data_IF_462743613162
#
_entry.id   IF_462743613162
#
_cell.length_a   1.000
_cell.length_b   1.000
_cell.length_c   1.000
_cell.angle_alpha   90.00
_cell.angle_beta   90.00
_cell.angle_gamma   90.00
#
_symmetry.space_group_name_H-M   'P 1'
#
loop_
_entity.id
_entity.type
_entity.pdbx_description
1 polymer ?
#
# COMPACT_ATOMS: atom_id res chain seq x y z
N UNK A 1 20.39 61.97 -66.89
CA UNK A 1 20.30 61.36 -64.94
C UNK A 1 19.21 60.16 -65.38
N UNK A 2 19.50 59.03 -64.97
CA UNK A 2 18.78 57.82 -64.99
C UNK A 2 18.68 57.36 -64.11
N UNK A 3 17.59 57.23 -62.61
CA UNK A 3 17.58 56.63 -61.31
C UNK A 3 16.73 55.32 -61.85
N UNK A 4 17.45 54.42 -61.50
CA UNK A 4 17.52 53.04 -61.56
C UNK A 4 16.49 52.65 -59.96
N UNK A 5 15.34 52.33 -60.18
CA UNK A 5 15.02 52.13 -58.94
C UNK A 5 15.19 50.20 -58.49
N UNK A 6 15.47 50.36 -57.47
CA UNK A 6 15.70 48.49 -56.89
C UNK A 6 14.48 48.34 -56.26
N UNK A 7 13.82 46.89 -57.00
CA UNK A 7 13.08 46.56 -56.41
C UNK A 7 13.35 45.20 -55.24
N UNK A 8 13.08 45.41 -53.82
CA UNK A 8 13.42 44.35 -52.93
C UNK A 8 12.21 43.28 -52.69
N UNK A 9 12.65 42.73 -53.25
CA UNK A 9 11.73 41.24 -53.19
C UNK A 9 11.56 41.24 -51.37
N UNK A 10 10.81 41.23 -50.62
CA UNK A 10 10.49 40.87 -49.32
C UNK A 10 9.79 38.75 -49.40
N UNK A 11 10.66 38.39 -49.01
CA UNK A 11 10.34 36.67 -49.02
C UNK A 11 9.87 36.44 -47.92
N UNK A 12 8.42 36.72 -47.69
CA UNK A 12 7.30 36.18 -46.68
C UNK A 12 7.38 34.61 -46.03
N UNK A 13 8.48 34.38 -45.22
CA UNK A 13 8.02 32.64 -44.68
C UNK A 13 7.15 32.76 -44.07
N UNK A 14 6.00 31.85 -44.30
CA UNK A 14 4.94 31.43 -43.46
C UNK A 14 5.36 30.48 -42.98
N UNK A 15 5.01 30.06 -41.10
CA UNK A 15 5.05 29.18 -40.19
C UNK A 15 4.47 28.00 -40.48
N UNK A 16 5.00 27.18 -41.09
CA UNK A 16 4.61 25.66 -41.13
C UNK A 16 3.65 24.86 -40.44
N UNK A 17 2.77 25.38 -40.03
CA UNK A 17 1.46 24.29 -39.05
C UNK A 17 1.72 23.20 -38.86
N UNK A 18 2.48 22.48 -37.85
CA UNK A 18 2.33 21.09 -37.50
C UNK A 18 0.93 20.44 -37.62
N UNK A 19 0.18 20.23 -38.50
CA UNK A 19 -0.72 19.14 -38.32
C UNK A 19 -0.36 17.96 -37.48
N UNK A 20 -1.44 18.10 -36.21
CA UNK A 20 -1.54 17.06 -35.26
C UNK A 20 -2.01 16.12 -36.00
N UNK A 21 -1.34 14.66 -36.61
CA UNK A 21 -2.07 13.56 -37.17
C UNK A 21 -3.07 12.86 -35.98
N UNK A 22 -4.07 12.61 -36.46
CA UNK A 22 -5.12 12.51 -35.33
C UNK A 22 -4.63 10.44 -35.25
N UNK A 23 -4.29 9.84 -34.08
CA UNK A 23 -3.98 8.19 -33.91
C UNK A 23 -4.81 7.66 -35.20
N UNK A 24 -3.85 6.62 -35.30
CA UNK A 24 -4.63 5.49 -36.60
C UNK A 24 -5.92 4.80 -35.86
N UNK A 25 -6.72 4.27 -36.59
CA UNK A 25 -7.48 3.06 -35.72
C UNK A 25 -6.85 1.89 -35.00
N UNK A 26 -5.68 1.46 -35.59
CA UNK A 26 -4.53 0.59 -35.15
C UNK A 26 -3.75 1.06 -33.73
N UNK A 27 -3.89 2.47 -33.69
CA UNK A 27 -3.13 2.96 -32.42
C UNK A 27 -4.17 3.35 -31.11
N UNK A 28 -5.50 3.56 -31.54
CA UNK A 28 -6.80 3.41 -31.09
C UNK A 28 -7.05 2.33 -30.07
N UNK A 29 -6.81 1.27 -30.94
CA UNK A 29 -7.32 -0.33 -30.78
C UNK A 29 -5.82 -1.03 -29.66
N UNK A 30 -5.11 -0.49 -29.99
CA UNK A 30 -3.83 -0.69 -29.05
C UNK A 30 -3.48 -0.24 -28.12
N UNK A 31 -4.25 1.41 -27.37
CA UNK A 31 -4.41 2.10 -26.61
C UNK A 31 -5.56 1.72 -25.43
N UNK A 32 -6.78 0.95 -26.30
CA UNK A 32 -7.70 0.58 -25.30
C UNK A 32 -7.70 -0.72 -24.98
N UNK A 33 -6.65 -1.91 -25.47
CA UNK A 33 -5.97 -3.14 -24.94
C UNK A 33 -4.93 -2.78 -23.60
N UNK A 34 -4.68 -1.53 -23.99
CA UNK A 34 -3.60 -1.65 -22.65
C UNK A 34 -4.42 -1.21 -21.41
N UNK A 35 -5.88 -0.02 -21.67
CA UNK A 35 -6.44 0.61 -20.49
C UNK A 35 -7.14 -1.06 -20.15
N UNK A 36 -7.23 -1.70 -20.95
CA UNK A 36 -8.31 -2.96 -20.42
C UNK A 36 -7.00 -3.88 -19.60
N UNK A 37 -5.67 -3.69 -20.15
CA UNK A 37 -5.01 -5.13 -19.56
C UNK A 37 -4.50 -4.18 -18.13
N UNK A 38 -4.60 -2.73 -17.87
CA UNK A 38 -4.04 -1.91 -16.57
C UNK A 38 -5.34 -2.40 -15.75
N UNK A 39 -6.57 -2.44 -16.27
CA UNK A 39 -7.97 -2.37 -15.47
C UNK A 39 -8.14 -3.66 -14.82
N UNK A 40 -7.74 -4.57 -15.99
CA UNK A 40 -7.40 -5.97 -15.08
C UNK A 40 -6.51 -6.42 -14.05
N UNK A 41 -5.19 -6.02 -14.37
CA UNK A 41 -4.03 -5.85 -13.38
C UNK A 41 -4.37 -5.08 -12.06
N UNK A 42 -5.37 -3.83 -12.08
CA UNK A 42 -5.45 -3.13 -10.79
C UNK A 42 -6.65 -3.86 -10.00
N UNK A 43 -7.45 -4.85 -11.11
CA UNK A 43 -9.00 -5.73 -10.19
C UNK A 43 -8.04 -6.27 -9.51
N UNK A 44 -6.76 -7.32 -10.12
CA UNK A 44 -6.04 -8.64 -9.48
C UNK A 44 -5.32 -8.32 -8.07
N UNK A 45 -4.85 -6.71 -8.54
CA UNK A 45 -3.94 -6.51 -7.59
C UNK A 45 -4.17 -6.61 -6.13
N UNK A 46 -3.72 -7.21 -5.17
CA UNK A 46 -3.71 -7.23 -3.83
C UNK A 46 -2.65 -6.50 -3.18
N UNK A 47 -3.35 -5.60 -2.40
CA UNK A 47 -2.59 -4.25 -1.15
C UNK A 47 -2.79 -2.89 -2.23
N UNK A 48 -2.01 -1.83 -1.27
CA UNK A 48 -2.02 -0.86 -1.62
C UNK A 48 -0.81 -0.18 -2.55
N UNK A 49 -1.46 0.60 -3.51
CA UNK A 49 -0.03 1.41 -4.31
C UNK A 49 1.05 1.99 -4.04
N UNK A 50 1.54 1.73 -3.91
CA UNK A 50 3.32 2.38 -3.47
C UNK A 50 3.46 3.30 -4.34
N UNK A 51 3.63 4.32 -3.81
CA UNK A 51 3.99 5.95 -4.46
C UNK A 51 2.74 6.72 -4.10
N UNK A 52 1.64 5.94 -3.67
CA UNK A 52 0.03 6.33 -3.70
C UNK A 52 -0.20 7.42 -1.53
N UNK A 53 -0.98 8.03 -1.84
CA UNK A 53 -1.50 8.42 -0.31
C UNK A 53 -2.25 6.96 0.19
N UNK A 54 -1.57 6.64 1.80
CA UNK A 54 -2.71 5.50 1.99
C UNK A 54 -4.36 5.74 2.59
N UNK A 55 -4.72 4.96 2.52
CA UNK A 55 -6.28 4.87 2.63
C UNK A 55 -6.22 5.76 3.73
N UNK A 56 -7.37 7.15 3.74
CA UNK A 56 -7.58 7.49 5.06
C UNK A 56 -8.64 6.77 6.06
N UNK A 57 -8.12 5.94 6.74
CA UNK A 57 -9.42 5.03 7.64
C UNK A 57 -8.19 4.75 8.96
N UNK A 58 -9.24 4.45 9.83
CA UNK A 58 -8.85 4.28 11.23
C UNK A 58 -9.09 3.01 11.66
N UNK A 59 -7.83 2.54 12.78
CA UNK A 59 -8.28 1.51 13.22
C UNK A 59 -8.35 1.93 14.97
N UNK A 60 -9.16 0.49 16.29
CA UNK A 60 -8.83 0.52 17.09
C UNK A 60 -8.27 0.55 18.26
N UNK A 61 -7.41 0.92 19.29
CA UNK A 61 -6.58 1.02 19.64
C UNK A 61 -7.25 1.22 21.25
N UNK A 62 -6.34 0.61 22.35
CA UNK A 62 -6.28 0.79 23.75
C UNK A 62 -7.31 2.11 24.36
N UNK A 63 -7.00 3.30 23.13
CA UNK A 63 -7.36 4.89 23.66
C UNK A 63 -8.39 5.09 22.65
N UNK A 64 -8.93 3.94 22.06
CA UNK A 64 -9.76 4.54 20.94
C UNK A 64 -9.47 4.47 19.46
N UNK A 65 -10.30 5.25 18.69
CA UNK A 65 -10.12 5.25 17.03
C UNK A 65 -8.19 5.86 16.79
N UNK A 66 -7.80 5.33 15.71
CA UNK A 66 -6.50 6.63 15.71
C UNK A 66 -5.90 6.16 14.26
N UNK A 67 -5.58 7.01 13.22
CA UNK A 67 -4.79 6.48 12.20
C UNK A 67 -3.79 5.85 12.01
N UNK A 68 -3.05 5.80 10.57
CA UNK A 68 -2.25 5.00 11.09
C UNK A 68 -0.70 5.92 11.05
N UNK A 69 -1.23 7.55 10.21
CA UNK A 69 0.14 8.60 10.52
C UNK A 69 0.13 9.20 11.58
N UNK A 70 -1.11 9.29 13.15
CA UNK A 70 -1.19 9.36 14.24
C UNK A 70 -0.09 8.24 15.35
N UNK A 71 0.42 7.22 14.20
CA UNK A 71 1.41 6.01 15.43
C UNK A 71 2.15 6.02 14.61
N UNK A 72 2.78 6.83 13.73
CA UNK A 72 3.79 7.09 13.03
C UNK A 72 5.49 7.41 14.05
N UNK A 73 6.08 6.52 13.65
CA UNK A 73 7.88 6.96 14.23
C UNK A 73 8.15 8.00 12.90
N UNK A 74 9.46 8.74 13.74
CA UNK A 74 9.87 9.77 12.51
C UNK A 74 9.71 9.45 10.79
N UNK A 75 9.71 8.29 10.54
CA UNK A 75 10.06 7.68 9.11
C UNK A 75 8.50 7.24 8.79
N UNK A 76 7.77 6.78 9.97
CA UNK A 76 6.20 6.43 9.21
C UNK A 76 6.03 5.26 10.47
N UNK A 77 5.16 4.36 10.01
CA UNK A 77 4.13 3.13 10.58
C UNK A 77 4.33 1.80 9.80
N UNK A 78 4.97 0.99 10.30
CA UNK A 78 5.68 -0.34 9.33
C UNK A 78 3.80 -1.56 9.76
N UNK A 79 2.79 -1.84 9.25
CA UNK A 79 1.79 -2.27 9.93
C UNK A 79 1.78 -3.60 8.83
N UNK A 80 1.92 -4.15 9.78
CA UNK A 80 1.71 -5.59 9.82
C UNK A 80 -0.19 -6.01 9.46
N UNK A 81 -0.90 -6.54 8.40
CA UNK A 81 -2.19 -7.06 8.65
C UNK A 81 -1.86 -8.13 8.72
N UNK A 82 -3.06 -8.89 9.57
CA UNK A 82 -3.06 -10.62 9.57
C UNK A 82 -4.09 -11.27 10.07
N UNK A 83 -4.66 -12.51 9.98
CA UNK A 83 -5.76 -12.90 10.18
C UNK A 83 -6.71 -12.64 11.17
N UNK A 84 -5.67 -13.46 11.85
CA UNK A 84 -6.36 -13.91 13.27
C UNK A 84 -5.09 -13.82 14.76
N UNK A 85 -5.24 -13.49 16.00
CA UNK A 85 -4.46 -13.85 17.10
C UNK A 85 -5.12 -14.10 17.89
N UNK A 86 -6.48 -15.06 17.79
CA UNK A 86 -7.06 -15.96 18.70
C UNK A 86 -7.10 -17.14 17.96
N UNK A 87 -7.58 -17.38 16.21
CA UNK A 87 -7.23 -18.84 15.39
C UNK A 87 -6.12 -19.22 14.52
N UNK A 88 -4.92 -18.15 14.21
CA UNK A 88 -4.26 -18.28 13.33
C UNK A 88 -3.52 -18.71 13.61
N UNK A 89 -2.45 -20.00 13.60
CA UNK A 89 -1.24 -20.29 14.27
C UNK A 89 -0.01 -19.74 13.41
N UNK A 90 -0.01 -19.26 11.93
CA UNK A 90 0.87 -18.68 11.00
C UNK A 90 0.78 -17.31 11.61
N UNK A 91 -0.36 -16.54 11.96
CA UNK A 91 -0.22 -15.47 12.30
C UNK A 91 0.26 -15.25 13.56
N UNK A 92 0.16 -16.26 14.35
CA UNK A 92 0.05 -15.96 15.90
C UNK A 92 2.11 -15.86 16.35
N UNK A 93 2.65 -16.98 15.68
CA UNK A 93 4.39 -17.15 15.09
C UNK A 93 4.66 -15.87 14.24
N UNK A 94 4.16 -15.26 13.45
CA UNK A 94 4.71 -14.07 13.01
C UNK A 94 4.61 -12.46 13.51
N UNK A 95 3.21 -12.73 14.47
CA UNK A 95 3.43 -11.69 15.85
C UNK A 95 4.57 -11.97 16.54
N UNK A 96 4.94 -13.36 16.92
CA UNK A 96 6.03 -13.67 18.01
C UNK A 96 7.01 -13.09 17.10
N UNK A 97 8.05 -13.28 16.14
CA UNK A 97 8.18 -13.53 14.95
C UNK A 97 9.62 -11.93 14.97
N UNK A 98 7.89 -11.40 14.88
CA UNK A 98 8.09 -9.36 15.17
C UNK A 98 8.67 -9.26 15.81
N UNK A 99 8.83 -9.63 16.72
CA UNK A 99 9.39 -8.83 18.73
C UNK A 99 10.76 -8.57 18.46
N UNK A 100 11.42 -9.15 17.62
CA UNK A 100 12.84 -9.30 16.99
C UNK A 100 12.85 -7.87 16.27
N UNK A 101 12.12 -7.72 15.35
CA UNK A 101 12.16 -6.40 15.01
C UNK A 101 11.64 -5.04 15.08
N UNK A 102 11.21 -5.08 16.29
CA UNK A 102 10.10 -3.79 17.01
C UNK A 102 10.95 -3.15 17.17
N UNK A 103 12.63 -3.83 17.96
CA UNK A 103 13.97 -2.25 18.45
C UNK A 103 14.14 -1.69 17.17
N UNK A 104 14.92 -2.66 16.30
CA UNK A 104 15.69 -2.16 15.17
C UNK A 104 14.36 -1.45 14.21
N UNK A 105 13.36 -1.67 13.86
CA UNK A 105 12.41 -0.49 13.11
C UNK A 105 12.16 0.62 14.09
N UNK A 106 11.88 0.78 15.13
CA UNK A 106 12.29 2.12 16.08
C UNK A 106 13.28 2.53 15.87
N UNK A 107 14.12 2.33 15.99
CA UNK A 107 15.86 2.98 15.61
C UNK A 107 15.59 3.45 14.23
N UNK A 108 15.41 3.06 13.20
CA UNK A 108 14.98 2.74 11.98
C UNK A 108 14.08 4.46 11.95
N UNK A 109 13.35 4.63 12.93
CA UNK A 109 12.41 5.54 12.70
C UNK A 109 10.92 5.10 12.25
N UNK A 110 11.07 3.80 12.60
CA UNK A 110 9.15 2.93 11.62
C UNK A 110 8.98 2.33 13.45
N UNK A 111 7.40 2.97 13.58
CA UNK A 111 6.76 2.61 14.32
C UNK A 111 6.04 0.78 14.14
N UNK A 112 6.86 -0.13 14.36
CA UNK A 112 5.88 -1.47 13.89
C UNK A 112 4.24 -1.79 14.63
N UNK A 113 3.41 -2.23 13.54
CA UNK A 113 1.63 -2.39 14.91
C UNK A 113 1.29 -3.70 14.33
N UNK A 114 0.53 -4.26 14.52
CA UNK A 114 -0.52 -5.25 13.84
C UNK A 114 -1.86 -4.76 13.81
N UNK A 115 -2.57 -5.19 12.88
CA UNK A 115 -3.87 -4.63 12.23
C UNK A 115 -4.48 -6.19 12.15
N UNK A 116 -5.65 -6.26 12.89
CA UNK A 116 -6.35 -7.55 12.02
C UNK A 116 -7.88 -7.12 12.16
N UNK A 117 -9.11 -8.10 12.28
CA UNK A 117 -10.78 -7.77 12.26
C UNK A 117 -11.00 -8.44 13.77
N UNK A 118 -9.72 -9.09 14.51
CA UNK A 118 -10.37 -9.71 15.76
C UNK A 118 -10.94 -8.12 16.92
N UNK A 119 -11.44 -8.10 17.47
CA UNK A 119 -11.86 -7.72 18.81
C UNK A 119 -10.84 -7.15 19.74
N UNK A 120 -10.59 -5.35 19.81
CA UNK A 120 -9.86 -4.98 20.52
C UNK A 120 -8.95 -5.70 21.55
N UNK A 121 -10.46 -6.21 22.64
CA UNK A 121 -10.40 -7.35 24.01
C UNK A 121 -9.06 -8.87 23.63
N UNK A 122 -9.88 -9.32 22.35
CA UNK A 122 -8.66 -10.69 21.61
C UNK A 122 -7.07 -10.21 21.37
N UNK A 123 -7.06 -9.17 20.66
CA UNK A 123 -5.58 -8.32 20.42
C UNK A 123 -5.18 -8.06 21.85
N UNK A 124 -5.79 -7.30 22.58
CA UNK A 124 -5.00 -7.02 24.43
C UNK A 124 -4.50 -8.23 25.13
N UNK A 125 -5.70 -9.26 24.60
CA UNK A 125 -5.24 -10.49 25.45
C UNK A 125 -3.52 -11.33 24.77
N UNK A 126 -3.97 -11.49 24.22
CA UNK A 126 -2.83 -12.16 23.01
C UNK A 126 -1.25 -11.31 22.96
N UNK A 127 -1.52 -9.85 22.78
CA UNK A 127 -0.41 -9.00 23.33
C UNK A 127 -0.09 -9.46 24.96
N UNK A 128 -0.31 -9.52 25.58
CA UNK A 128 -0.05 -9.86 26.93
C UNK A 128 0.12 -10.86 27.31
N UNK A 129 -0.21 -11.93 26.24
CA UNK A 129 -0.12 -13.59 26.73
C UNK A 129 1.22 -13.60 26.16
N UNK A 130 1.67 -12.89 25.04
CA UNK A 130 2.99 -12.78 24.27
C UNK A 130 3.87 -11.85 24.94
N UNK A 131 4.01 -11.08 25.84
CA UNK A 131 4.34 -9.75 26.23
C UNK A 131 5.12 -8.88 24.87
N UNK A 132 4.11 -8.96 23.57
CA UNK A 132 4.26 -8.00 22.18
C UNK A 132 4.82 -6.81 22.61
N UNK A 133 5.97 -6.22 22.16
CA UNK A 133 6.65 -5.01 22.64
C UNK A 133 6.11 -3.77 21.61
N UNK A 134 5.21 -4.06 20.94
CA UNK A 134 4.45 -3.33 20.04
C UNK A 134 3.43 -3.18 20.07
N UNK A 135 2.20 -1.85 19.47
CA UNK A 135 0.68 -2.36 19.60
C UNK A 135 0.18 -3.47 18.31
N UNK A 136 -1.23 -3.65 19.03
CA UNK A 136 -2.35 -4.38 18.12
C UNK A 136 -3.40 -3.40 18.06
N UNK A 137 -3.98 -3.68 16.96
CA UNK A 137 -5.24 -3.11 16.59
C UNK A 137 -6.38 -3.37 15.74
N UNK A 138 -7.18 -3.10 16.53
CA UNK A 138 -8.80 -3.70 15.78
C UNK A 138 -9.29 -3.21 14.61
N UNK A 139 -9.32 -3.76 13.17
CA UNK A 139 -10.31 -3.58 12.36
C UNK A 139 -11.32 -4.67 12.41
N UNK A 140 -12.25 -4.08 13.39
CA UNK A 140 -13.22 -5.01 13.24
C UNK A 140 -14.34 -4.44 12.54
N UNK A 141 -14.91 -4.85 11.46
CA UNK A 141 -15.26 -4.62 10.46
C UNK A 141 -14.87 -5.19 9.19
N UNK A 142 -13.46 -4.65 9.23
CA UNK A 142 -12.92 -5.21 8.49
C UNK A 142 -12.40 -3.51 6.90
N UNK A 143 -12.91 -2.68 8.07
CA UNK A 143 -12.49 -1.24 6.79
C UNK A 143 -11.52 -1.15 6.14
N UNK A 144 -10.31 -1.16 7.26
CA UNK A 144 -9.19 -0.62 6.81
C UNK A 144 -8.37 -1.89 5.74
N UNK A 145 -8.52 -2.77 5.90
CA UNK A 145 -8.72 -4.23 5.42
C UNK A 145 -9.22 -3.99 3.89
N UNK A 146 -10.60 -3.32 3.83
CA UNK A 146 -11.12 -2.87 2.33
C UNK A 146 -10.72 -2.33 1.43
N UNK A 147 -10.36 -0.99 2.08
CA UNK A 147 -9.32 0.16 2.02
C UNK A 147 -7.96 0.04 1.50
N UNK A 148 -7.43 -1.14 2.40
CA UNK A 148 -6.09 -1.03 1.77
C UNK A 148 -6.09 -2.62 0.35
N UNK A 149 -7.27 -2.92 0.23
CA UNK A 149 -7.33 -3.95 -0.98
C UNK A 149 -6.78 -5.13 -0.48
N UNK A 150 -6.87 -4.93 0.96
CA UNK A 150 -6.16 -6.76 1.18
C UNK A 150 -6.93 -7.86 1.59
N UNK A 151 -8.31 -7.42 1.87
CA UNK A 151 -9.35 -9.09 1.63
C UNK A 151 -9.31 -9.95 1.02
N UNK A 152 -8.96 -11.15 1.72
CA UNK A 152 -8.92 -12.43 0.93
C UNK A 152 -10.73 -12.45 0.46
N UNK A 153 -10.88 -12.54 -1.18
CA UNK A 153 -11.75 -13.05 -1.51
C UNK A 153 -12.11 -14.33 -2.07
N UNK A 154 -10.84 -15.39 -1.54
CA UNK A 154 -10.96 -16.80 -1.35
C UNK A 154 -12.02 -17.14 -0.46
N UNK A 155 -12.62 -16.01 0.70
CA UNK A 155 -13.46 -16.60 2.16
C UNK A 155 -14.93 -16.33 1.90
N UNK A 156 -15.62 -17.35 1.76
CA UNK A 156 -16.79 -17.05 1.91
C UNK A 156 -18.02 -15.89 2.32
N UNK A 157 -18.81 -15.14 2.00
CA UNK A 157 -18.58 -14.16 2.95
C UNK A 157 -19.85 -14.54 3.77
N UNK A 158 -19.82 -13.57 4.45
CA UNK A 158 -20.72 -14.36 5.85
C UNK A 158 -20.33 -15.41 6.75
N UNK A 159 -19.25 -15.79 6.21
CA UNK A 159 -18.16 -16.88 7.18
C UNK A 159 -17.97 -16.37 8.38
N UNK A 160 -17.58 -17.15 9.29
CA UNK A 160 -16.66 -16.59 10.56
C UNK A 160 -15.57 -16.21 9.94
N UNK A 161 -14.89 -16.47 8.92
CA UNK A 161 -13.72 -15.65 8.68
C UNK A 161 -14.05 -15.04 7.33
N UNK A 162 -15.13 -14.36 6.85
CA UNK A 162 -14.94 -13.12 6.14
C UNK A 162 -14.33 -12.03 7.17
N UNK A 163 -13.84 -11.14 5.82
CA UNK A 163 -12.99 -10.00 6.57
C UNK A 163 -11.66 -10.02 6.71
N UNK A 164 -10.89 -11.18 6.53
CA UNK A 164 -9.42 -11.75 6.74
C UNK A 164 -8.84 -11.08 5.57
N UNK A 165 -7.58 -10.22 5.94
CA UNK A 165 -6.86 -10.40 5.13
C UNK A 165 -5.78 -11.30 4.26
N UNK A 166 -5.50 -11.16 3.23
CA UNK A 166 -4.27 -11.79 2.36
C UNK A 166 -3.13 -10.91 3.58
N UNK A 167 -2.01 -11.99 4.48
CA UNK A 167 -1.02 -11.24 5.01
C UNK A 167 -0.25 -10.10 4.48
N UNK A 168 -0.21 -9.24 5.20
CA UNK A 168 1.07 -8.16 4.19
C UNK A 168 1.91 -7.34 5.51
N UNK A 169 2.92 -7.08 4.94
CA UNK A 169 3.62 -5.78 5.96
C UNK A 169 3.64 -4.83 5.12
N UNK A 170 2.93 -3.38 5.14
CA UNK A 170 2.63 -2.22 4.80
C UNK A 170 3.63 -1.11 5.14
N UNK A 171 4.17 -0.25 4.71
CA UNK A 171 5.33 0.53 5.16
C UNK A 171 4.96 2.03 4.88
N UNK A 172 3.52 2.85 5.47
CA UNK A 172 3.47 4.20 5.20
C UNK A 172 4.63 5.18 5.54
N UNK A 173 4.57 6.08 5.42
CA UNK A 173 5.96 6.94 5.45
C UNK A 173 4.86 8.09 6.88
N UNK A 174 5.40 9.19 7.47
CA UNK A 174 4.36 10.12 8.01
C UNK A 174 3.89 10.99 7.46
N UNK A 175 4.32 11.22 6.02
CA UNK A 175 3.25 12.40 5.42
C UNK A 175 2.24 10.99 4.84
N UNK A 176 1.95 9.76 4.99
CA UNK A 176 1.34 9.32 4.98
C UNK A 176 1.09 8.28 3.30
N UNK A 177 2.14 8.64 2.95
CA UNK A 177 2.96 7.56 1.48
C UNK A 177 2.94 6.45 1.54
N UNK A 178 2.43 5.43 0.39
CA UNK A 178 2.68 3.84 0.85
C UNK A 178 4.02 3.82 0.56
N UNK A 179 5.02 3.54 0.90
CA UNK A 179 6.56 3.19 0.53
C UNK A 179 6.58 2.02 0.02
N UNK A 180 6.22 1.02 0.74
CA UNK A 180 6.52 -0.39 0.28
C UNK A 180 5.35 -1.73 1.07
N UNK A 181 5.09 -2.64 -0.09
CA UNK A 181 4.14 -3.52 0.35
C UNK A 181 4.76 -5.01 0.11
N UNK A 182 5.23 -6.02 1.26
CA UNK A 182 5.59 -7.33 1.66
C UNK A 182 4.79 -8.00 1.61
N UNK A 183 4.43 -9.28 0.79
CA UNK A 183 3.70 -10.37 1.19
C UNK A 183 4.18 -11.26 0.55
N UNK A 184 3.56 -12.88 1.03
CA UNK A 184 4.37 -13.89 0.58
C UNK A 184 3.16 -14.57 -0.53
N UNK A 185 3.00 -15.36 -1.69
CA UNK A 185 1.64 -15.76 -2.29
C UNK A 185 1.22 -16.72 -1.30
N UNK A 186 2.08 -17.89 -0.65
CA UNK A 186 1.35 -18.98 0.33
C UNK A 186 0.76 -18.29 1.21
N UNK A 187 -0.72 -18.92 1.73
CA UNK A 187 -1.22 -18.37 2.88
C UNK A 187 -0.57 -18.93 4.15
N UNK A 188 0.18 -19.39 3.95
CA UNK A 188 1.08 -20.02 5.16
C UNK A 188 2.43 -19.11 5.59
N UNK A 189 2.77 -18.40 4.62
CA UNK A 189 4.17 -17.71 4.81
C UNK A 189 3.95 -16.35 4.76
N UNK A 190 5.43 -16.13 5.56
CA UNK A 190 5.27 -14.74 5.93
C UNK A 190 6.68 -14.49 5.68
N UNK A 191 7.19 -13.16 5.32
CA UNK A 191 8.30 -12.42 4.88
C UNK A 191 9.02 -12.59 6.30
N UNK A 192 10.35 -12.86 6.21
CA UNK A 192 11.35 -12.76 7.08
C UNK A 192 11.50 -12.26 8.04
N UNK A 193 11.84 -11.96 8.91
CA UNK A 193 12.31 -10.17 9.73
C UNK A 193 13.67 -10.24 9.52
N UNK A 194 14.34 -10.66 8.54
CA UNK A 194 15.66 -10.09 8.18
C UNK A 194 14.98 -8.96 7.02
N UNK A 195 14.37 -10.01 6.08
CA UNK A 195 13.72 -8.84 4.92
C UNK A 195 13.14 -8.19 5.26
N UNK A 196 11.95 -7.74 6.25
CA UNK A 196 11.33 -6.98 6.68
C UNK A 196 12.77 -5.71 7.36
N UNK A 197 13.37 -5.92 7.98
CA UNK A 197 14.30 -4.90 8.38
C UNK A 197 15.67 -4.24 7.61
N UNK A 198 15.31 -5.30 6.35
CA UNK A 198 16.56 -4.52 5.11
C UNK A 198 15.46 -4.18 3.95
N UNK A 199 14.51 -4.22 4.20
CA UNK A 199 13.78 -3.07 3.59
C UNK A 199 13.63 -1.94 4.02
N UNK A 200 13.31 -2.10 5.53
CA UNK A 200 12.84 -0.74 6.26
C UNK A 200 14.43 0.17 6.42
N UNK A 201 15.59 -0.22 6.20
CA UNK A 201 17.24 0.49 6.03
C UNK A 201 17.08 1.03 4.81
N UNK A 202 15.98 0.74 3.65
CA UNK A 202 16.35 0.75 2.39
C UNK A 202 15.57 2.46 2.26
N UNK A 203 14.22 2.12 2.90
CA UNK A 203 14.06 3.21 2.93
C UNK A 203 13.35 4.45 3.82
#
# INVERSE_FOLDING_TARGET
MIRTASLASLLALLPAAAAAQEPSDTQMAAKSAEAERAAMAEEMRVGPIVGQPAPAVTVTGPEGSVSFTDLAGEKGTAVAFFRSADWCPYCKKQLIDLKAAAAPLAEEGWTLIGVSYDSPETLADFKAAKDLPYGLYSDAGSAAIDAFNLRNPDVPAGSRYDGIPHPAIVFIAADGTVKAVMREEGYKDRPAVESVLALAAAL
#
